data_IF_967402025189
#
_entry.id   IF_967402025189
#
_cell.length_a   1.000
_cell.length_b   1.000
_cell.length_c   1.000
_cell.angle_alpha   90.00
_cell.angle_beta   90.00
_cell.angle_gamma   90.00
#
_symmetry.space_group_name_H-M   'P 1'
#
loop_
_entity.id
_entity.type
_entity.pdbx_description
1 polymer ?
#
# COMPACT_ATOMS: atom_id res chain seq x y z
N UNK A 1 -17.32 11.15 5.27
CA UNK A 1 -16.25 10.78 4.32
C UNK A 1 -15.90 9.78 4.16
N UNK A 2 -15.25 8.89 5.53
CA UNK A 2 -14.51 7.24 5.34
C UNK A 2 -15.75 6.63 4.53
N UNK A 3 -16.88 6.65 5.54
CA UNK A 3 -18.00 5.92 4.78
C UNK A 3 -18.39 5.73 3.38
N UNK A 4 -18.30 7.56 2.60
CA UNK A 4 -18.48 7.32 1.44
C UNK A 4 -17.02 6.90 0.55
N UNK A 5 -15.90 7.13 1.07
CA UNK A 5 -14.93 6.70 0.32
C UNK A 5 -14.49 5.02 0.23
N UNK A 6 -15.57 4.08 1.25
CA UNK A 6 -15.74 2.82 1.22
C UNK A 6 -16.76 2.43 0.49
N UNK A 7 -17.79 2.94 0.12
CA UNK A 7 -18.42 2.87 -1.03
C UNK A 7 -17.98 3.02 -2.26
N UNK A 8 -17.69 4.01 -2.47
CA UNK A 8 -16.79 4.36 -3.98
C UNK A 8 -15.69 3.43 -4.24
N UNK A 9 -14.75 2.89 -3.56
CA UNK A 9 -13.99 1.80 -3.68
C UNK A 9 -14.64 0.40 -4.09
N UNK A 10 -15.58 0.04 -3.14
CA UNK A 10 -16.67 -0.81 -3.63
C UNK A 10 -17.25 -0.96 -5.27
N UNK A 11 -18.02 0.29 -5.08
CA UNK A 11 -18.29 0.89 -6.45
C UNK A 11 -17.45 0.25 -7.75
N UNK A 12 -16.29 1.51 -7.60
CA UNK A 12 -14.74 0.82 -8.88
C UNK A 12 -14.56 -0.40 -9.40
N UNK A 13 -15.44 -1.40 -8.63
CA UNK A 13 -14.93 -2.59 -9.00
C UNK A 13 -15.57 -3.27 -10.18
N UNK A 14 -17.33 -2.92 -9.66
CA UNK A 14 -18.27 -2.62 -11.09
C UNK A 14 -18.49 -1.92 -11.90
N UNK A 15 -18.23 -0.51 -11.76
CA UNK A 15 -18.30 0.26 -12.73
C UNK A 15 -16.88 1.30 -13.19
N UNK A 16 -16.08 0.77 -12.48
CA UNK A 16 -14.74 1.26 -12.42
C UNK A 16 -14.19 0.84 -14.57
N UNK A 17 -13.75 1.80 -15.53
CA UNK A 17 -12.74 1.84 -16.59
C UNK A 17 -11.50 0.95 -16.09
N UNK A 18 -11.13 0.47 -16.89
CA UNK A 18 -9.76 -0.41 -17.27
C UNK A 18 -9.14 0.50 -17.67
N UNK A 19 -7.77 0.84 -16.57
CA UNK A 19 -6.79 1.63 -17.04
C UNK A 19 -5.26 0.78 -16.39
N UNK A 20 -4.38 0.47 -17.58
CA UNK A 20 -3.35 -0.38 -17.38
C UNK A 20 -3.55 -1.51 -16.86
N UNK A 21 -4.61 -2.24 -17.47
CA UNK A 21 -5.18 -3.53 -16.61
C UNK A 21 -6.38 -3.65 -15.20
N UNK A 22 -6.05 -2.70 -14.64
CA UNK A 22 -6.87 -2.50 -13.66
C UNK A 22 -8.05 -1.54 -13.57
N UNK A 23 -8.99 -1.86 -12.70
CA UNK A 23 -10.38 -1.39 -12.72
C UNK A 23 -9.85 -0.13 -11.38
N UNK A 24 -9.90 1.05 -11.37
CA UNK A 24 -9.49 2.10 -10.51
C UNK A 24 -9.67 3.02 -10.97
N UNK A 25 -10.48 3.71 -11.95
CA UNK A 25 -10.93 4.90 -11.86
C UNK A 25 -12.60 4.58 -12.48
N UNK A 26 -13.13 5.87 -11.82
CA UNK A 26 -14.88 6.21 -12.20
C UNK A 26 -14.63 7.49 -12.93
N UNK A 27 -15.27 6.97 -14.43
CA UNK A 27 -15.17 8.03 -15.20
C UNK A 27 -16.80 8.64 -15.01
N UNK A 28 -16.64 10.04 -14.77
CA UNK A 28 -17.35 11.30 -14.97
C UNK A 28 -18.36 11.69 -15.92
N UNK A 29 -17.20 11.59 -16.90
CA UNK A 29 -17.47 12.45 -17.95
C UNK A 29 -16.57 13.85 -18.42
N UNK A 30 -16.47 14.36 -17.49
CA UNK A 30 -15.49 15.44 -17.04
C UNK A 30 -13.98 15.21 -16.43
N UNK A 31 -14.07 14.76 -15.68
CA UNK A 31 -13.03 14.47 -14.84
C UNK A 31 -13.03 12.57 -14.54
N UNK A 32 -11.94 12.23 -14.53
CA UNK A 32 -11.45 10.80 -13.55
C UNK A 32 -11.15 10.32 -12.31
N UNK A 33 -12.47 10.20 -11.26
CA UNK A 33 -11.77 10.13 -10.09
C UNK A 33 -11.70 8.73 -9.47
N UNK A 34 -10.27 8.51 -9.47
CA UNK A 34 -9.59 7.76 -8.47
C UNK A 34 -10.15 7.52 -6.71
N UNK A 35 -11.34 6.49 -6.51
CA UNK A 35 -11.55 6.52 -5.44
C UNK A 35 -10.57 6.23 -3.84
N UNK A 36 -9.31 5.67 -4.13
CA UNK A 36 -8.43 5.56 -3.54
C UNK A 36 -7.99 6.90 -3.10
N UNK A 37 -7.67 8.11 -3.64
CA UNK A 37 -7.14 9.25 -3.36
C UNK A 37 -8.26 9.82 -2.66
N UNK A 38 -9.26 9.73 -2.85
CA UNK A 38 -10.23 9.92 -1.48
C UNK A 38 -10.11 9.75 -0.13
N UNK A 39 -9.96 7.81 -0.40
CA UNK A 39 -9.64 6.95 0.91
C UNK A 39 -8.70 7.22 2.01
N UNK A 40 -7.54 7.88 1.01
CA UNK A 40 -6.29 8.17 1.93
C UNK A 40 -6.76 9.33 2.65
N UNK A 41 -7.30 10.20 2.40
CA UNK A 41 -7.29 11.50 2.69
C UNK A 41 -8.65 11.19 4.29
N UNK A 42 -9.58 10.48 3.69
CA UNK A 42 -10.68 10.56 4.84
C UNK A 42 -10.24 9.22 6.03
N UNK A 43 -8.84 8.61 5.61
CA UNK A 43 -8.69 7.51 6.49
C UNK A 43 -8.08 8.37 7.46
N UNK A 44 -6.92 9.38 7.13
CA UNK A 44 -6.62 10.45 7.49
C UNK A 44 -6.87 10.82 8.62
N UNK A 45 -8.03 11.40 8.30
CA UNK A 45 -9.32 12.21 9.02
C UNK A 45 -10.01 11.63 9.67
N UNK A 46 -10.46 10.25 9.58
CA UNK A 46 -11.04 9.61 10.32
C UNK A 46 -10.14 9.03 11.42
N UNK A 47 -8.92 8.69 11.33
CA UNK A 47 -8.10 8.28 12.23
C UNK A 47 -7.59 9.93 13.45
N UNK A 48 -7.07 10.75 13.17
CA UNK A 48 -7.16 12.43 13.29
C UNK A 48 -8.36 12.05 14.60
N UNK A 49 -9.70 12.37 13.61
CA UNK A 49 -11.19 12.60 14.49
C UNK A 49 -10.88 10.90 15.84
N UNK A 50 -10.42 10.19 15.32
CA UNK A 50 -10.55 8.97 16.76
C UNK A 50 -9.82 9.20 17.54
N UNK A 51 -8.65 9.89 17.42
CA UNK A 51 -7.62 9.83 18.44
C UNK A 51 -7.86 10.89 19.24
N UNK A 52 -8.08 12.31 18.46
CA UNK A 52 -8.81 13.16 19.54
C UNK A 52 -9.93 13.06 20.23
N UNK A 53 -10.51 12.28 19.84
CA UNK A 53 -12.08 11.63 20.81
C UNK A 53 -10.58 10.61 21.93
N UNK A 54 -10.05 9.84 21.76
CA UNK A 54 -9.99 8.71 22.68
C UNK A 54 -9.08 9.62 23.70
N UNK A 55 -9.30 8.84 24.91
CA UNK A 55 -8.47 9.48 26.39
C UNK A 55 -6.98 8.95 26.32
N UNK A 56 -5.91 9.73 26.18
CA UNK A 56 -4.76 9.58 26.07
C UNK A 56 -4.22 8.10 26.99
N UNK A 57 -4.79 8.14 28.11
CA UNK A 57 -4.53 6.49 28.73
C UNK A 57 -4.88 5.28 28.38
N UNK A 58 -6.08 6.00 26.99
CA UNK A 58 -6.42 4.73 26.35
C UNK A 58 -5.51 4.15 24.95
N UNK A 59 -4.72 5.22 24.56
CA UNK A 59 -4.26 5.17 23.14
C UNK A 59 -3.20 4.12 22.96
N UNK A 60 -2.64 3.09 23.83
CA UNK A 60 -1.81 1.75 23.84
C UNK A 60 -2.88 0.62 24.38
N UNK A 61 -3.86 1.47 24.50
CA UNK A 61 -4.78 -0.58 25.44
C UNK A 61 -5.10 -1.45 23.86
N UNK A 62 -4.43 -2.35 24.20
CA UNK A 62 -4.65 -3.47 22.91
C UNK A 62 -6.57 -3.27 21.94
N UNK A 63 -7.51 -2.97 23.22
CA UNK A 63 -8.47 -3.38 22.41
C UNK A 63 -9.03 -2.06 21.93
N UNK A 64 -8.44 -0.97 22.52
CA UNK A 64 -8.09 0.21 21.05
C UNK A 64 -7.36 0.56 20.00
N UNK A 65 -6.48 -0.52 20.30
CA UNK A 65 -5.45 -0.05 19.27
C UNK A 65 -6.41 -1.40 18.25
N UNK A 66 -6.98 -1.84 18.34
CA UNK A 66 -7.78 -2.87 17.33
C UNK A 66 -8.73 -2.28 15.89
N UNK A 67 -9.14 -1.16 16.50
CA UNK A 67 -9.83 -0.31 16.02
C UNK A 67 -9.37 0.73 15.06
N UNK A 68 -8.13 1.35 15.22
CA UNK A 68 -7.59 2.19 14.15
C UNK A 68 -6.97 0.68 13.34
N UNK A 69 -6.35 0.14 13.52
CA UNK A 69 -5.93 -1.58 12.44
C UNK A 69 -7.44 -1.64 11.69
N UNK A 70 -8.59 -1.76 12.24
CA UNK A 70 -9.43 -2.05 11.23
C UNK A 70 -10.04 -1.42 10.34
N UNK A 71 -9.83 0.31 11.08
CA UNK A 71 -10.03 1.33 9.72
C UNK A 71 -9.19 1.49 8.43
N UNK A 72 -7.54 1.08 9.02
CA UNK A 72 -6.60 1.42 7.95
C UNK A 72 -7.07 -0.21 7.15
N UNK A 73 -7.41 -1.35 7.61
CA UNK A 73 -7.31 -2.22 6.93
C UNK A 73 -8.50 -2.73 5.99
N UNK A 74 -9.45 -1.97 6.16
CA UNK A 74 -10.37 -2.19 5.13
C UNK A 74 -10.28 -1.47 4.12
N UNK A 75 -9.48 -0.33 4.08
CA UNK A 75 -9.73 0.27 2.64
C UNK A 75 -7.89 -0.27 1.75
N UNK A 76 -7.15 -0.96 2.80
CA UNK A 76 -5.74 -1.47 2.10
C UNK A 76 -6.70 -2.72 1.64
N UNK A 77 -7.34 -3.31 2.08
CA UNK A 77 -7.79 -5.11 1.57
C UNK A 77 -8.74 -4.33 0.09
N UNK A 78 -9.36 -3.84 -0.03
CA UNK A 78 -10.31 -3.08 -0.95
C UNK A 78 -9.44 -2.65 -2.13
N UNK A 79 -8.17 -1.88 -1.79
CA UNK A 79 -7.06 -1.51 -2.80
C UNK A 79 -6.46 -2.53 -3.32
N UNK A 80 -5.72 -3.68 -2.21
CA UNK A 80 -5.24 -4.94 -3.07
C UNK A 80 -5.74 -5.43 -4.12
N UNK A 81 -7.30 -6.11 -3.92
CA UNK A 81 -8.17 -6.40 -4.46
C UNK A 81 -8.10 -6.00 -6.06
N UNK A 82 -8.13 -4.15 -6.30
CA UNK A 82 -7.73 -3.81 -7.43
C UNK A 82 -6.35 -3.91 -8.40
N UNK A 83 -5.35 -4.80 -7.51
CA UNK A 83 -4.02 -4.63 -7.93
C UNK A 83 -2.89 -3.69 -7.93
N UNK A 84 -3.66 -2.89 -6.91
CA UNK A 84 -2.88 -1.65 -6.95
C UNK A 84 -2.52 -1.73 -5.51
N UNK A 85 -0.82 -2.29 -5.39
CA UNK A 85 0.15 -2.54 -4.89
C UNK A 85 0.19 -1.44 -3.54
N UNK A 86 1.07 -0.13 -4.69
CA UNK A 86 1.75 1.21 -4.54
C UNK A 86 0.53 2.05 -3.45
N UNK A 87 -0.68 2.21 -3.89
CA UNK A 87 -1.55 2.38 -3.10
C UNK A 87 -1.74 2.36 -2.17
N UNK A 88 -1.92 0.60 -1.81
CA UNK A 88 -2.34 0.17 -0.67
C UNK A 88 -1.65 -0.27 0.50
N UNK A 89 -0.10 0.17 0.23
CA UNK A 89 1.05 0.04 0.64
C UNK A 89 1.23 1.68 0.98
N UNK A 90 0.48 2.80 0.74
CA UNK A 90 0.54 4.33 0.87
C UNK A 90 -0.62 4.54 1.99
N UNK A 91 -1.37 3.94 1.69
CA UNK A 91 -2.82 3.88 2.88
C UNK A 91 -2.06 3.55 4.31
N UNK A 92 -1.59 2.30 4.41
CA UNK A 92 -0.88 1.52 5.16
C UNK A 92 -0.03 2.19 6.09
N UNK A 93 0.87 2.94 5.15
CA UNK A 93 1.72 3.55 5.52
C UNK A 93 1.16 4.73 6.43
N UNK A 94 0.24 5.57 5.87
CA UNK A 94 -0.32 6.55 6.05
C UNK A 94 -1.05 6.39 7.22
N UNK A 95 -1.77 5.69 7.67
CA UNK A 95 -2.45 4.94 8.92
C UNK A 95 -1.51 4.59 10.19
N UNK A 96 -0.50 3.71 9.75
CA UNK A 96 0.45 3.50 10.89
C UNK A 96 1.61 4.91 11.22
N UNK A 97 1.65 6.03 10.35
CA UNK A 97 2.22 7.20 10.84
C UNK A 97 1.20 7.86 11.79
N UNK A 98 0.15 7.45 10.97
CA UNK A 98 -0.99 8.96 12.64
C UNK A 98 -1.09 7.94 13.54
N UNK A 99 -1.08 6.59 13.73
CA UNK A 99 -0.80 5.61 14.79
C UNK A 99 0.35 5.75 15.87
N UNK A 100 1.53 6.00 15.13
CA UNK A 100 2.56 6.44 16.06
C UNK A 100 2.48 8.04 16.24
N UNK A 101 2.53 8.46 15.10
CA UNK A 101 2.30 10.19 16.33
C UNK A 101 1.61 10.48 17.26
N UNK A 102 0.14 9.68 17.07
CA UNK A 102 -1.05 9.75 18.44
C UNK A 102 -0.17 9.29 19.53
N UNK A 103 1.11 8.61 19.55
CA UNK A 103 1.58 8.45 21.01
C UNK A 103 1.17 6.61 20.93
N UNK A 104 0.83 6.00 20.07
CA UNK A 104 0.57 3.98 20.01
C UNK A 104 2.21 3.74 20.72
N UNK A 105 1.88 3.12 21.47
CA UNK A 105 3.37 2.02 21.89
C UNK A 105 3.96 1.50 21.13
N UNK A 106 5.22 1.87 20.78
CA UNK A 106 6.70 1.00 19.79
C UNK A 106 6.25 -0.01 19.63
N UNK A 107 6.28 -0.96 20.94
CA UNK A 107 6.16 -2.42 21.11
C UNK A 107 5.07 -2.66 19.64
N UNK A 108 4.28 -2.46 19.44
CA UNK A 108 2.87 -2.71 18.29
C UNK A 108 3.67 -2.68 17.05
N UNK A 109 4.49 -1.61 16.66
CA UNK A 109 4.95 -0.98 15.47
C UNK A 109 6.32 -2.38 15.09
N UNK A 110 6.99 -2.21 16.31
CA UNK A 110 8.78 -3.69 16.58
C UNK A 110 7.56 -4.95 16.18
N UNK A 111 6.29 -5.21 17.05
CA UNK A 111 5.91 -6.66 16.99
C UNK A 111 5.46 -6.79 15.01
N UNK A 112 4.85 -6.07 14.99
CA UNK A 112 4.55 -6.15 13.28
C UNK A 112 5.37 -6.41 12.36
N UNK A 113 6.79 -5.37 12.64
CA UNK A 113 8.26 -5.61 11.70
C UNK A 113 8.90 -6.45 11.75
N UNK A 114 8.94 -7.50 13.35
CA UNK A 114 9.21 -8.70 13.57
C UNK A 114 9.13 -10.00 13.02
N UNK A 115 7.49 -9.86 13.01
CA UNK A 115 6.61 -10.75 12.32
C UNK A 115 6.94 -10.88 10.90
N UNK A 116 6.53 -9.65 10.47
CA UNK A 116 6.88 -9.24 8.52
C UNK A 116 8.18 -9.82 8.33
N UNK A 117 9.28 -9.52 9.06
CA UNK A 117 10.59 -9.54 8.86
C UNK A 117 10.92 -11.03 8.69
N UNK A 118 10.33 -11.84 9.85
CA UNK A 118 10.36 -13.40 10.15
C UNK A 118 9.61 -13.75 9.47
N UNK A 119 8.50 -13.72 8.52
CA UNK A 119 7.74 -14.03 8.03
C UNK A 119 8.37 -13.96 6.64
N UNK A 120 9.10 -13.23 6.14
CA UNK A 120 9.72 -12.93 4.70
C UNK A 120 11.52 -13.35 4.66
N UNK A 121 11.89 -14.05 5.68
CA UNK A 121 12.80 -14.75 6.12
C UNK A 121 12.54 -16.46 6.26
N UNK A 122 11.28 -16.42 7.08
CA UNK A 122 10.63 -18.27 6.64
C UNK A 122 10.38 -18.34 4.86
N UNK A 123 9.67 -17.13 4.16
CA UNK A 123 9.36 -17.06 2.94
C UNK A 123 11.04 -17.72 2.27
N UNK A 124 11.73 -17.04 2.14
CA UNK A 124 13.32 -17.40 1.54
C UNK A 124 13.68 -18.56 1.75
N UNK A 125 13.48 -19.11 3.19
CA UNK A 125 13.88 -20.17 3.87
C UNK A 125 13.03 -21.70 3.19
N UNK A 126 11.80 -21.25 3.13
CA UNK A 126 11.07 -22.08 2.13
C UNK A 126 11.15 -22.84 0.96
N UNK A 127 12.28 -21.83 0.34
CA UNK A 127 12.49 -21.94 -1.20
C UNK A 127 13.18 -23.23 -1.45
N UNK A 128 12.27 -24.12 -2.32
CA UNK A 128 13.21 -25.27 -2.95
C UNK A 128 12.88 -26.08 -2.25
N UNK A 129 11.46 -25.72 -1.21
CA UNK A 129 11.55 -27.72 -0.13
C UNK A 129 10.21 -27.65 -0.09
N UNK A 130 9.52 -28.48 -0.18
CA UNK A 130 8.08 -29.34 -0.07
C UNK A 130 7.66 -28.73 0.52
N UNK A 131 7.75 -27.14 1.40
CA UNK A 131 7.01 -26.62 2.61
C UNK A 131 6.57 -24.98 1.43
N UNK A 132 7.11 -25.11 0.35
CA UNK A 132 7.54 -23.85 -0.43
C UNK A 132 5.72 -23.05 -0.52
N UNK A 133 6.00 -21.78 0.20
CA UNK A 133 5.05 -21.09 0.46
C UNK A 133 4.69 -20.15 -0.75
N UNK A 134 5.90 -19.87 -1.38
CA UNK A 134 5.38 -19.46 -2.40
C UNK A 134 5.59 -19.78 -4.17
N UNK A 135 4.90 -20.02 -5.15
CA UNK A 135 5.28 -20.10 -6.42
C UNK A 135 6.29 -19.57 -6.95
N UNK A 136 7.21 -20.67 -7.39
CA UNK A 136 8.26 -19.75 -8.67
C UNK A 136 8.20 -18.86 -9.31
N UNK A 137 7.31 -18.39 -9.61
CA UNK A 137 7.65 -17.05 -10.53
C UNK A 137 6.81 -15.78 -9.60
N UNK A 138 5.97 -16.38 -8.46
CA UNK A 138 6.41 -15.14 -7.68
C UNK A 138 7.64 -14.84 -7.15
N UNK A 139 8.43 -15.96 -6.83
CA UNK A 139 10.07 -15.32 -6.21
C UNK A 139 10.98 -15.06 -7.33
N UNK A 140 10.73 -15.27 -8.79
CA UNK A 140 11.41 -14.75 -9.89
C UNK A 140 11.02 -13.49 -9.96
N UNK A 141 9.80 -12.67 -9.34
CA UNK A 141 9.55 -11.41 -9.59
C UNK A 141 10.37 -10.63 -8.35
N UNK A 142 10.62 -11.36 -7.24
CA UNK A 142 11.15 -10.47 -5.97
C UNK A 142 13.01 -10.92 -7.04
N UNK A 143 13.49 -11.40 -7.02
CA UNK A 143 14.98 -12.05 -7.89
C UNK A 143 15.18 -10.66 -8.73
N UNK A 144 13.91 -10.89 -9.70
CA UNK A 144 14.12 -9.77 -10.99
C UNK A 144 14.21 -8.28 -10.52
N UNK A 145 13.28 -8.44 -9.24
CA UNK A 145 13.38 -6.51 -8.75
C UNK A 145 14.52 -6.08 -7.91
N UNK A 146 15.09 -7.01 -7.28
CA UNK A 146 16.49 -7.01 -6.70
C UNK A 146 17.57 -7.23 -7.74
N UNK A 147 17.59 -7.76 -8.69
CA UNK A 147 18.26 -7.86 -9.71
C UNK A 147 18.12 -8.02 -10.84
N UNK A 148 17.36 -6.29 -11.52
CA UNK A 148 17.12 -6.38 -12.60
C UNK A 148 17.70 -6.70 -14.05
N UNK A 149 18.74 -6.71 -14.20
CA UNK A 149 19.98 -7.39 -15.00
C UNK A 149 19.91 -8.52 -15.14
N UNK A 150 19.01 -9.64 -14.22
CA UNK A 150 18.49 -10.99 -14.64
C UNK A 150 17.28 -10.74 -15.62
N UNK A 151 16.51 -9.93 -16.08
CA UNK A 151 15.83 -10.11 -17.25
C UNK A 151 15.48 -8.41 -18.04
N UNK A 152 16.74 -7.98 -18.74
CA UNK A 152 16.54 -7.00 -19.44
C UNK A 152 15.69 -6.57 -20.25
N UNK A 153 14.93 -7.87 -20.93
CA UNK A 153 13.97 -7.94 -21.97
C UNK A 153 12.56 -7.64 -21.68
N UNK A 154 12.60 -8.28 -20.38
CA UNK A 154 10.81 -8.20 -19.52
C UNK A 154 10.90 -7.55 -18.67
N UNK A 155 10.33 -7.77 -16.85
CA UNK A 155 9.79 -7.13 -16.24
C UNK A 155 11.46 -6.23 -15.62
N UNK A 156 12.55 -6.67 -15.65
CA UNK A 156 13.72 -5.63 -15.15
C UNK A 156 13.86 -4.46 -16.46
N UNK A 157 13.64 -4.46 -17.32
CA UNK A 157 13.14 -3.50 -18.33
C UNK A 157 12.33 -2.36 -17.69
N UNK A 158 11.16 -2.34 -17.19
CA UNK A 158 10.54 -0.87 -16.73
C UNK A 158 10.94 -0.79 -15.55
N UNK A 159 12.09 -1.39 -14.65
CA UNK A 159 12.82 -1.18 -13.19
C UNK A 159 13.64 -0.27 -13.95
N UNK A 160 14.13 -0.77 -14.65
CA UNK A 160 15.74 0.21 -15.23
C UNK A 160 15.45 1.02 -16.20
N UNK A 161 14.40 1.09 -16.84
CA UNK A 161 14.16 2.71 -17.09
C UNK A 161 13.38 3.69 -16.56
N UNK A 162 13.01 2.92 -15.29
CA UNK A 162 12.36 3.90 -14.22
C UNK A 162 13.58 4.43 -13.17
N UNK A 163 14.90 3.55 -13.28
CA UNK A 163 16.36 4.46 -12.63
C UNK A 163 16.77 5.04 -13.27
N UNK A 164 16.32 4.73 -15.12
CA UNK A 164 17.59 5.75 -16.32
C UNK A 164 16.67 7.23 -15.88
N UNK A 165 15.15 7.15 -15.78
CA UNK A 165 13.92 8.60 -15.97
C UNK A 165 14.71 8.77 -14.75
N UNK A 166 14.96 8.29 -13.38
CA UNK A 166 15.20 9.32 -12.08
C UNK A 166 16.44 9.84 -11.78
N UNK A 167 17.50 8.76 -12.49
CA UNK A 167 18.94 9.57 -12.42
C UNK A 167 19.09 10.88 -13.62
N UNK A 168 18.61 10.95 -14.68
CA UNK A 168 18.58 12.00 -15.58
C UNK A 168 17.87 12.88 -15.61
N UNK A 169 16.85 13.13 -14.53
CA UNK A 169 16.61 14.07 -13.73
C UNK A 169 17.40 15.09 -12.94
N UNK A 170 18.09 13.91 -11.87
CA UNK A 170 18.84 14.65 -10.86
C UNK A 170 17.90 15.47 -10.36
N UNK A 171 18.17 16.47 -9.28
CA UNK A 171 17.75 16.78 -8.00
C UNK A 171 16.73 17.53 -8.94
N UNK A 172 16.68 18.82 -9.65
CA UNK A 172 15.85 19.49 -10.78
C UNK A 172 15.19 19.24 -11.43
N UNK A 173 14.94 17.95 -11.94
CA UNK A 173 13.75 17.34 -13.06
C UNK A 173 14.71 17.98 -14.36
N UNK A 174 14.76 16.97 -15.78
CA UNK A 174 14.73 17.77 -16.68
C UNK A 174 13.95 19.00 -17.59
N UNK A 175 12.85 19.47 -16.95
CA UNK A 175 11.69 20.17 -17.23
C UNK A 175 10.57 19.69 -17.60
N UNK A 176 9.43 20.35 -18.07
CA UNK A 176 8.16 19.72 -18.26
C UNK A 176 7.87 19.82 -19.42
N UNK A 177 8.14 18.44 -19.69
CA UNK A 177 7.65 17.97 -21.54
C UNK A 177 8.77 17.56 -22.09
N UNK A 178 9.62 17.91 -21.67
CA UNK A 178 11.04 17.22 -21.78
C UNK A 178 11.56 15.99 -21.76
#
# INVERSE_FOLDING_TARGET
>A
IYMLSIVLLLLVEFLGSTGMGAKRWINLGFINLQPSEVAKIALIMLLAAYYDWLPADKVSKPLWVIVPIAFISLPVLLVLQQPDLGTSLLLLLSGVTVMFLAGVHWVYFGTVIAFTGGFVIALFKSRGTEWQLFQDYQFSRIDTFLNPDSDPLGAGYHISQSKIALGSGGWTGRGYME
#
